data_IF_001355676453
#
_entry.id   IF_001355676453
#
_cell.length_a   1.000
_cell.length_b   1.000
_cell.length_c   1.000
_cell.angle_alpha   90.00
_cell.angle_beta   90.00
_cell.angle_gamma   90.00
#
_symmetry.space_group_name_H-M   'P 1'
#
loop_
_entity.id
_entity.type
_entity.pdbx_description
1 polymer ?
#
# COMPACT_ATOMS: atom_id res chain seq x y z
N UNK A 1 30.51 -42.61 18.33
CA UNK A 1 31.31 -43.18 19.51
C UNK A 1 31.16 -42.71 21.05
N UNK A 2 30.48 -42.66 21.77
CA UNK A 2 29.71 -42.03 22.95
C UNK A 2 31.06 -41.81 23.79
N UNK A 3 31.31 -40.97 24.80
CA UNK A 3 31.58 -41.00 26.76
C UNK A 3 31.10 -39.78 27.30
N UNK A 4 29.70 -40.42 27.80
CA UNK A 4 28.89 -39.58 29.22
C UNK A 4 30.11 -39.64 30.15
N UNK A 5 29.19 -38.55 31.02
CA UNK A 5 29.75 -38.43 32.72
C UNK A 5 31.28 -37.99 33.03
N UNK A 6 31.05 -36.84 33.57
CA UNK A 6 31.42 -36.46 35.53
C UNK A 6 30.75 -35.77 35.63
N UNK A 7 29.45 -35.80 36.71
CA UNK A 7 29.53 -35.50 37.89
C UNK A 7 29.61 -34.48 38.52
N UNK A 8 28.58 -33.91 39.09
CA UNK A 8 28.89 -33.14 40.48
C UNK A 8 27.60 -32.68 41.24
N UNK A 9 26.79 -33.31 41.76
CA UNK A 9 25.57 -33.43 43.03
C UNK A 9 25.68 -32.84 43.93
N UNK A 10 24.83 -31.70 44.64
CA UNK A 10 24.26 -31.69 45.96
C UNK A 10 22.72 -30.85 45.78
N UNK A 11 22.03 -31.31 46.11
CA UNK A 11 21.20 -31.82 47.71
C UNK A 11 21.56 -31.15 48.46
N UNK A 12 20.56 -29.79 48.35
CA UNK A 12 19.56 -29.37 50.10
C UNK A 12 18.97 -28.94 49.34
N UNK A 13 17.70 -28.18 50.23
CA UNK A 13 16.57 -29.57 50.84
C UNK A 13 15.12 -28.70 50.73
N UNK A 14 14.96 -29.73 51.22
CA UNK A 14 13.38 -29.35 51.31
C UNK A 14 12.88 -28.97 52.83
N UNK A 15 12.25 -27.53 52.60
CA UNK A 15 10.98 -26.95 53.32
C UNK A 15 9.72 -26.34 52.96
N UNK A 16 8.92 -27.43 53.47
CA UNK A 16 7.35 -27.12 53.57
C UNK A 16 6.98 -26.35 54.53
N UNK A 17 6.36 -25.36 54.34
CA UNK A 17 5.38 -24.74 55.84
C UNK A 17 4.42 -23.91 54.84
N UNK A 18 2.72 -24.93 55.42
CA UNK A 18 1.97 -24.37 55.14
C UNK A 18 1.35 -23.08 55.91
N UNK A 19 0.43 -22.31 54.89
CA UNK A 19 -0.48 -22.08 55.52
C UNK A 19 -1.15 -20.59 56.02
N UNK A 20 -1.52 -19.22 56.33
CA UNK A 20 -2.61 -19.09 56.09
C UNK A 20 -2.94 -17.38 55.74
N UNK A 21 -3.98 -17.31 54.80
CA UNK A 21 -4.57 -15.62 54.53
C UNK A 21 -3.88 -14.22 55.48
N UNK A 22 -3.76 -13.07 54.20
CA UNK A 22 -4.98 -11.97 54.17
C UNK A 22 -5.08 -11.63 52.80
N UNK A 23 -6.01 -11.28 52.61
CA UNK A 23 -6.10 -10.09 51.39
C UNK A 23 -5.84 -8.79 51.04
N UNK A 24 -4.87 -8.43 50.73
CA UNK A 24 -4.69 -6.79 50.17
C UNK A 24 -4.63 -6.87 48.85
N UNK A 25 -5.24 -5.62 48.43
CA UNK A 25 -5.23 -5.16 46.99
C UNK A 25 -3.89 -4.86 46.41
N UNK A 26 -3.19 -5.25 45.36
CA UNK A 26 -2.53 -4.73 44.25
C UNK A 26 -3.16 -5.69 43.01
N UNK A 27 -3.83 -5.06 42.51
CA UNK A 27 -3.78 -5.51 41.21
C UNK A 27 -2.91 -4.77 39.94
N UNK A 28 -1.62 -5.52 40.20
CA UNK A 28 -0.86 -5.09 39.63
C UNK A 28 -1.23 -6.52 38.30
N UNK A 29 -1.72 -6.04 37.57
CA UNK A 29 -1.94 -5.84 35.95
C UNK A 29 -0.87 -5.58 35.46
N UNK A 30 0.09 -7.31 35.55
CA UNK A 30 1.29 -7.76 34.73
C UNK A 30 0.50 -7.37 33.02
N UNK A 31 0.90 -6.58 32.80
CA UNK A 31 0.22 -6.81 30.79
C UNK A 31 1.07 -7.92 30.49
N UNK A 32 0.59 -8.95 30.58
CA UNK A 32 1.39 -10.26 29.67
C UNK A 32 1.30 -9.71 28.01
N UNK A 33 2.63 -8.90 28.18
CA UNK A 33 3.37 -8.56 26.87
C UNK A 33 3.29 -10.17 26.09
N UNK A 34 2.35 -9.40 24.91
CA UNK A 34 2.02 -10.57 24.65
C UNK A 34 3.08 -11.38 23.64
N UNK A 35 2.68 -13.18 23.71
CA UNK A 35 4.24 -14.10 23.12
C UNK A 35 4.39 -13.55 22.09
N UNK A 36 5.68 -13.52 21.71
CA UNK A 36 6.28 -13.48 20.32
C UNK A 36 5.89 -14.08 19.41
N UNK A 37 5.30 -15.39 19.28
CA UNK A 37 3.96 -15.77 18.37
C UNK A 37 2.78 -14.91 18.14
N UNK A 38 2.29 -14.78 18.98
CA UNK A 38 1.02 -13.38 18.82
C UNK A 38 1.09 -12.87 17.98
N UNK A 39 2.56 -11.68 18.67
CA UNK A 39 2.63 -10.69 17.65
C UNK A 39 3.23 -10.90 16.13
N UNK A 40 3.79 -11.98 15.81
CA UNK A 40 4.00 -11.79 14.37
C UNK A 40 3.11 -12.46 13.87
N UNK A 41 1.90 -13.14 14.50
CA UNK A 41 0.41 -13.69 13.64
C UNK A 41 -0.22 -12.70 13.18
N UNK A 42 -0.09 -11.40 14.29
CA UNK A 42 -0.78 -9.99 14.28
C UNK A 42 -0.12 -9.12 13.23
N UNK A 43 1.02 -9.19 13.27
CA UNK A 43 1.58 -8.36 12.13
C UNK A 43 1.83 -8.87 10.63
N UNK A 44 1.62 -10.54 10.48
CA UNK A 44 1.69 -11.01 9.36
C UNK A 44 0.39 -10.57 8.43
N UNK A 45 -0.74 -10.35 9.63
CA UNK A 45 -2.45 -10.05 9.27
C UNK A 45 -2.46 -8.82 9.18
N UNK A 46 -1.65 -8.45 9.50
CA UNK A 46 -1.84 -6.24 9.20
C UNK A 46 -1.30 -6.38 7.47
N UNK A 47 0.13 -7.27 7.48
CA UNK A 47 0.72 -6.96 6.31
C UNK A 47 -0.57 -7.49 4.81
N UNK A 48 -0.47 -8.54 5.13
CA UNK A 48 -2.15 -9.53 4.31
C UNK A 48 -2.55 -8.24 3.95
N UNK A 49 -3.47 -7.19 4.88
CA UNK A 49 -4.62 -6.53 5.12
C UNK A 49 -4.00 -4.94 3.78
N UNK A 50 -3.07 -4.83 4.33
CA UNK A 50 -1.97 -3.71 3.49
C UNK A 50 -1.80 -3.80 1.79
N UNK A 51 -1.60 -5.28 1.72
CA UNK A 51 -1.47 -5.61 0.26
C UNK A 51 -2.23 -5.68 -0.62
N UNK A 52 -3.35 -6.27 0.12
CA UNK A 52 -4.49 -6.04 -0.36
C UNK A 52 -5.37 -4.85 -0.91
N UNK A 53 -5.22 -4.22 -0.04
CA UNK A 53 -5.30 -2.80 -0.22
C UNK A 53 -4.41 -1.76 -1.58
N UNK A 54 -3.51 -2.18 -1.29
CA UNK A 54 -2.33 -2.14 -2.33
C UNK A 54 -2.68 -2.76 -3.93
N UNK A 55 -3.21 -3.87 -3.86
CA UNK A 55 -3.75 -4.38 -4.66
C UNK A 55 -4.78 -4.10 -5.05
N UNK A 56 -5.87 -3.45 -4.59
CA UNK A 56 -6.93 -3.02 -4.90
C UNK A 56 -6.79 -1.47 -5.73
N UNK A 57 -5.96 -0.95 -5.02
CA UNK A 57 -5.33 0.96 -6.07
C UNK A 57 -5.03 0.07 -7.24
N UNK A 58 -3.75 -0.71 -7.29
CA UNK A 58 -3.22 -1.22 -8.69
C UNK A 58 -4.39 -2.14 -9.64
N UNK A 59 -5.22 -2.47 -9.33
CA UNK A 59 -6.41 -2.63 -10.25
C UNK A 59 -7.23 -1.17 -10.40
N UNK A 60 -7.30 -0.36 -9.77
CA UNK A 60 -8.36 0.60 -9.74
C UNK A 60 -7.04 2.00 -11.08
N UNK A 61 -5.78 1.28 -10.74
CA UNK A 61 -5.06 2.57 -11.83
C UNK A 61 -4.73 2.07 -12.82
N UNK A 62 -4.86 -0.01 -13.16
CA UNK A 62 -4.68 -0.11 -14.39
C UNK A 62 -6.55 0.27 -15.13
N UNK A 63 -7.47 0.20 -14.27
CA UNK A 63 -8.78 0.34 -14.91
C UNK A 63 -8.76 1.79 -15.28
N UNK A 64 -8.42 2.63 -14.66
CA UNK A 64 -8.52 4.41 -15.51
C UNK A 64 -7.86 4.34 -16.19
N UNK A 65 -6.54 3.97 -16.16
CA UNK A 65 -5.87 3.80 -17.45
C UNK A 65 -6.28 3.66 -18.65
N UNK A 66 -7.15 2.26 -18.43
CA UNK A 66 -8.13 2.00 -20.16
C UNK A 66 -8.49 2.76 -20.25
N UNK A 67 -9.50 2.70 -19.33
CA UNK A 67 -10.48 4.15 -19.80
C UNK A 67 -10.29 5.42 -20.25
N UNK A 68 -9.04 5.91 -19.58
CA UNK A 68 -8.50 7.09 -20.33
C UNK A 68 -8.14 7.28 -21.19
N UNK A 69 -7.12 5.70 -21.66
CA UNK A 69 -7.08 5.53 -23.60
C UNK A 69 -7.93 5.28 -24.48
N UNK A 70 -9.03 5.38 -24.17
CA UNK A 70 -9.98 4.68 -24.85
C UNK A 70 -10.57 6.03 -24.98
N UNK A 71 -11.28 7.00 -23.85
CA UNK A 71 -11.36 8.01 -24.00
C UNK A 71 -10.46 9.47 -24.72
N UNK A 72 -9.06 9.42 -24.36
CA UNK A 72 -8.19 9.93 -25.38
C UNK A 72 -8.13 9.45 -26.76
N UNK A 73 -8.29 8.04 -27.35
CA UNK A 73 -8.71 7.89 -28.69
C UNK A 73 -10.43 8.59 -29.23
N UNK A 74 -11.08 8.50 -28.51
CA UNK A 74 -12.10 8.78 -29.06
C UNK A 74 -11.95 10.31 -29.22
N UNK A 75 -12.05 11.08 -27.98
CA UNK A 75 -11.46 12.74 -28.26
C UNK A 75 -10.93 13.30 -29.36
N UNK A 76 -9.46 12.33 -29.53
CA UNK A 76 -9.35 12.62 -31.44
C UNK A 76 -9.67 12.42 -32.57
N UNK A 77 -9.99 11.51 -31.88
CA UNK A 77 -11.09 11.04 -33.43
C UNK A 77 -12.40 12.05 -33.49
N UNK A 78 -12.86 12.58 -32.78
CA UNK A 78 -13.95 13.82 -33.03
C UNK A 78 -12.67 15.16 -32.98
N UNK A 79 -12.04 15.29 -32.60
CA UNK A 79 -11.30 16.70 -32.59
C UNK A 79 -10.79 16.60 -34.30
N UNK A 80 -10.65 16.00 -34.97
CA UNK A 80 -10.43 15.65 -36.76
C UNK A 80 -11.41 16.33 -37.34
N UNK A 81 -12.83 16.34 -36.61
CA UNK A 81 -14.00 17.16 -37.51
C UNK A 81 -14.12 18.30 -37.27
N UNK A 82 -13.47 18.81 -35.96
CA UNK A 82 -13.60 20.37 -35.85
C UNK A 82 -12.52 21.28 -36.71
N UNK A 83 -13.50 22.54 -36.76
CA UNK A 83 -11.89 23.54 -36.91
C UNK A 83 -10.64 24.07 -35.95
N UNK A 84 -9.51 24.13 -36.66
CA UNK A 84 -8.38 24.36 -35.56
C UNK A 84 -8.32 24.98 -34.34
N UNK A 85 -9.34 25.95 -34.52
CA UNK A 85 -9.21 27.28 -33.33
C UNK A 85 -10.07 26.05 -32.23
N UNK A 86 -11.02 25.64 -32.13
CA UNK A 86 -11.78 24.61 -31.42
C UNK A 86 -10.38 23.50 -30.71
N UNK A 87 -10.10 22.87 -31.65
CA UNK A 87 -8.86 21.67 -31.46
C UNK A 87 -7.74 22.41 -30.60
N UNK A 88 -7.33 23.58 -30.63
CA UNK A 88 -6.25 24.48 -30.23
C UNK A 88 -7.24 24.44 -28.75
N UNK A 89 -8.35 24.93 -28.70
CA UNK A 89 -9.14 25.45 -26.92
C UNK A 89 -8.68 24.37 -26.19
N UNK A 90 -9.82 22.90 -26.86
CA UNK A 90 -9.36 21.48 -26.05
C UNK A 90 -8.07 21.80 -25.93
N UNK A 91 -7.26 21.63 -26.73
CA UNK A 91 -5.54 21.24 -26.34
C UNK A 91 -5.35 22.32 -24.89
N UNK A 92 -5.80 23.73 -24.96
CA UNK A 92 -5.30 24.03 -23.79
C UNK A 92 -6.35 23.75 -22.53
N UNK A 93 -7.46 23.51 -22.68
CA UNK A 93 -8.54 22.62 -21.54
C UNK A 93 -7.60 21.45 -21.22
N UNK A 94 -6.81 20.71 -21.82
CA UNK A 94 -6.46 19.25 -21.37
C UNK A 94 -5.00 19.91 -20.97
N UNK A 95 -4.32 20.83 -20.71
CA UNK A 95 -2.58 21.14 -20.11
C UNK A 95 -2.69 20.56 -18.74
N UNK A 96 -3.96 20.22 -17.83
CA UNK A 96 -3.98 20.28 -16.14
C UNK A 96 -4.29 18.23 -16.68
N UNK A 97 -4.52 17.62 -17.64
CA UNK A 97 -4.88 16.80 -17.45
C UNK A 97 -3.31 16.19 -18.00
N UNK A 98 -2.75 16.95 -18.99
CA UNK A 98 -1.61 16.42 -19.25
C UNK A 98 -0.64 16.65 -17.72
N UNK A 99 -0.32 17.50 -17.32
CA UNK A 99 0.45 17.67 -15.51
C UNK A 99 0.08 16.42 -15.09
N UNK A 100 -1.51 16.49 -14.91
CA UNK A 100 -2.19 15.13 -13.54
C UNK A 100 -1.10 13.85 -14.22
N UNK A 101 -1.26 13.49 -15.24
CA UNK A 101 -0.94 11.94 -15.63
C UNK A 101 1.13 12.03 -15.63
N UNK A 102 1.35 13.38 -15.86
CA UNK A 102 3.40 13.29 -15.80
C UNK A 102 3.58 12.94 -14.70
N UNK A 103 2.49 13.56 -13.70
CA UNK A 103 2.39 13.46 -12.08
C UNK A 103 2.57 11.94 -12.18
N UNK A 104 1.22 11.42 -11.94
CA UNK A 104 0.96 9.88 -11.64
C UNK A 104 1.82 9.16 -12.59
N UNK A 105 2.51 9.32 -13.56
CA UNK A 105 3.74 8.43 -13.87
C UNK A 105 4.78 8.45 -13.45
N UNK A 106 5.52 10.09 -13.07
CA UNK A 106 6.42 9.89 -11.88
C UNK A 106 5.92 8.90 -10.69
N UNK A 107 5.11 9.39 -10.35
CA UNK A 107 4.66 8.07 -9.10
C UNK A 107 4.80 6.83 -9.12
N UNK A 108 4.01 6.50 -10.13
CA UNK A 108 4.48 5.10 -11.07
C UNK A 108 5.66 4.54 -10.74
N UNK A 109 6.85 5.21 -11.37
CA UNK A 109 8.09 5.12 -11.60
C UNK A 109 8.80 4.49 -10.12
N UNK A 110 8.58 5.48 -9.34
CA UNK A 110 9.00 5.24 -7.83
C UNK A 110 8.12 4.39 -7.06
N UNK A 111 6.78 3.78 -7.17
CA UNK A 111 6.25 2.80 -6.68
C UNK A 111 7.04 1.56 -7.30
N UNK A 112 7.35 1.74 -8.72
CA UNK A 112 8.07 0.41 -8.80
C UNK A 112 9.36 -0.12 -8.41
N UNK A 113 10.03 1.32 -7.91
CA UNK A 113 11.62 1.11 -7.21
C UNK A 113 11.46 0.40 -6.27
N UNK A 114 10.22 1.04 -5.32
CA UNK A 114 9.68 0.92 -3.78
C UNK A 114 9.34 -1.10 -4.18
N UNK A 115 8.46 -1.22 -5.35
CA UNK A 115 8.59 -2.59 -4.88
C UNK A 115 10.18 -3.55 -5.23
N UNK A 116 10.94 -3.36 -5.92
CA UNK A 116 12.34 -3.60 -6.09
C UNK A 116 12.57 -4.09 -4.51
N UNK A 117 12.61 -2.48 -3.50
CA UNK A 117 13.24 -2.50 -2.53
C UNK A 117 12.27 -3.61 -1.46
N UNK A 118 11.07 -3.67 -1.75
CA UNK A 118 10.07 -4.65 -0.90
C UNK A 118 10.54 -5.91 -1.27
N UNK A 119 10.87 -6.30 -2.54
CA UNK A 119 10.93 -7.72 -2.59
C UNK A 119 12.34 -7.99 -2.34
N UNK A 120 14.09 -7.02 -2.23
CA UNK A 120 15.08 -7.49 -1.49
C UNK A 120 14.38 -7.74 0.26
N UNK A 121 13.43 -6.66 0.65
CA UNK A 121 13.61 -6.98 2.39
C UNK A 121 12.91 -7.91 2.27
N UNK A 122 12.20 -8.70 1.38
CA UNK A 122 11.18 -9.95 1.96
C UNK A 122 12.19 -10.74 1.93
N UNK A 123 12.95 -10.65 0.85
CA UNK A 123 13.99 -12.29 0.73
C UNK A 123 15.09 -11.79 1.96
N UNK A 124 16.02 -10.94 2.78
CA UNK A 124 15.89 -10.78 4.04
C UNK A 124 15.14 -10.99 5.16
N UNK A 125 13.90 -11.54 5.20
CA UNK A 125 13.14 -11.57 6.54
C UNK A 125 12.83 -10.26 7.25
N UNK A 126 12.98 -8.81 6.61
CA UNK A 126 13.45 -7.99 7.79
C UNK A 126 12.03 -7.19 7.97
N UNK A 127 11.22 -7.69 8.39
CA UNK A 127 9.88 -6.94 8.96
C UNK A 127 9.43 -5.33 9.05
N UNK A 128 10.63 -5.09 10.02
CA UNK A 128 10.50 -3.75 10.06
C UNK A 128 10.80 -3.00 9.05
N UNK A 129 11.97 -3.20 8.03
CA UNK A 129 11.88 -2.38 6.81
C UNK A 129 10.57 -2.83 5.82
N UNK A 130 10.29 -4.08 5.99
CA UNK A 130 8.98 -4.55 5.06
C UNK A 130 7.53 -3.44 5.83
N UNK A 131 7.26 -3.12 6.55
CA UNK A 131 6.45 -2.33 7.10
C UNK A 131 6.75 -1.10 6.55
N UNK A 132 7.88 -0.38 6.51
CA UNK A 132 7.41 0.73 6.33
C UNK A 132 7.84 1.25 4.57
N UNK A 133 8.79 0.65 3.82
CA UNK A 133 8.59 0.54 2.76
C UNK A 133 6.70 0.03 2.13
N UNK A 134 5.89 -1.06 2.57
CA UNK A 134 4.73 -1.35 2.61
C UNK A 134 3.63 0.08 2.63
N UNK A 135 4.45 0.78 3.87
CA UNK A 135 3.34 1.48 3.69
C UNK A 135 3.15 2.84 3.20
N UNK A 136 4.95 3.08 2.36
CA UNK A 136 5.62 3.82 1.54
C UNK A 136 4.66 3.86 0.63
N UNK A 137 4.07 2.45 -0.37
CA UNK A 137 3.80 1.84 -1.54
C UNK A 137 2.37 2.33 -1.20
N UNK A 138 1.88 1.82 -0.48
CA UNK A 138 0.22 2.29 0.29
C UNK A 138 -0.03 3.56 -0.06
N UNK A 139 0.95 4.68 0.18
CA UNK A 139 0.65 6.28 0.23
C UNK A 139 0.98 6.61 -1.41
N UNK A 140 2.28 6.35 -1.90
CA UNK A 140 2.23 6.25 -3.14
C UNK A 140 1.54 6.02 -4.30
N UNK A 141 0.65 4.49 -4.01
CA UNK A 141 -0.43 4.14 -4.75
C UNK A 141 -1.59 4.98 -4.38
N UNK A 142 -1.46 5.62 -3.33
CA UNK A 142 -3.00 6.42 -3.12
C UNK A 142 -2.84 7.78 -4.11
N UNK A 143 -1.88 8.34 -3.91
CA UNK A 143 -1.61 9.63 -4.50
C UNK A 143 -1.60 9.30 -6.37
N UNK A 144 -0.80 8.27 -6.57
CA UNK A 144 -0.82 7.73 -7.93
C UNK A 144 -2.23 7.59 -8.21
N UNK A 145 -3.24 6.72 -7.64
CA UNK A 145 -4.63 6.90 -8.20
C UNK A 145 -5.37 8.27 -8.49
N UNK A 146 -4.72 9.58 -7.21
CA UNK A 146 -5.72 10.99 -7.22
C UNK A 146 -5.36 11.30 -8.06
N UNK A 147 -4.10 11.29 -8.58
CA UNK A 147 -3.82 11.89 -10.06
C UNK A 147 -4.44 11.62 -11.38
N UNK A 148 -4.84 10.33 -11.37
CA UNK A 148 -5.01 9.68 -12.54
C UNK A 148 -6.72 10.16 -12.53
N UNK A 149 -7.60 10.01 -11.17
CA UNK A 149 -8.73 10.30 -10.91
C UNK A 149 -9.16 11.74 -11.59
N UNK A 150 -8.34 12.67 -11.15
CA UNK A 150 -8.38 14.22 -11.88
C UNK A 150 -8.07 13.96 -13.08
N UNK A 151 -7.32 13.83 -13.51
CA UNK A 151 -6.91 13.38 -14.76
C UNK A 151 -8.22 12.84 -16.06
N UNK A 152 -8.89 11.66 -15.43
CA UNK A 152 -9.87 10.86 -16.00
C UNK A 152 -10.84 12.11 -15.97
N UNK A 153 -11.11 12.79 -14.96
CA UNK A 153 -12.21 13.69 -14.30
C UNK A 153 -12.58 14.99 -15.59
N UNK A 154 -11.09 15.17 -15.78
CA UNK A 154 -10.77 16.21 -16.92
C UNK A 154 -10.65 16.13 -18.30
N UNK A 155 -10.39 15.12 -19.08
CA UNK A 155 -10.82 14.08 -20.20
C UNK A 155 -11.88 13.57 -20.36
N UNK A 156 -12.56 13.42 -19.60
CA UNK A 156 -14.60 12.87 -19.71
C UNK A 156 -14.93 14.37 -19.63
N UNK A 157 -15.06 15.54 -19.08
CA UNK A 157 -15.45 16.56 -19.28
C UNK A 157 -15.25 17.20 -20.63
N UNK A 158 -13.76 17.25 -21.52
CA UNK A 158 -13.73 17.22 -22.37
C UNK A 158 -14.11 16.71 -23.36
N UNK A 159 -14.08 15.58 -23.05
CA UNK A 159 -15.03 14.32 -24.27
C UNK A 159 -16.73 14.58 -24.90
N UNK A 160 -17.40 15.15 -23.39
CA UNK A 160 -18.59 15.40 -23.40
C UNK A 160 -18.73 17.15 -24.14
N UNK A 161 -18.02 17.82 -23.83
CA UNK A 161 -18.15 19.46 -24.56
C UNK A 161 -17.58 18.97 -26.00
N UNK A 162 -16.74 18.05 -26.70
CA UNK A 162 -16.50 17.71 -27.86
C UNK A 162 -17.36 16.92 -28.27
N UNK A 163 -18.36 16.16 -27.69
CA UNK A 163 -19.52 15.07 -28.43
C UNK A 163 -20.33 16.32 -28.55
N UNK A 164 -21.00 17.25 -27.59
CA UNK A 164 -22.11 17.82 -27.89
C UNK A 164 -21.65 18.82 -29.16
N UNK A 165 -20.54 19.34 -29.33
CA UNK A 165 -19.86 20.16 -30.16
C UNK A 165 -20.30 19.97 -31.94
N UNK A 166 -19.70 18.43 -31.92
CA UNK A 166 -19.51 17.80 -33.39
C UNK A 166 -20.91 16.62 -33.59
N UNK A 167 -21.54 16.66 -32.48
CA UNK A 167 -22.88 16.20 -33.00
C UNK A 167 -23.59 17.02 -33.49
#
# INVERSE_FOLDING_TARGET
>A
MNKWLRKMTALSLLTLLTVSATPDATAEVVQKQPDVTQQTTAELTKFRGQLGAIKQKEHNIRHLNHQMRDNSYELRKLLRKADKEFQRDVDGKLQSFHANLKQAYALHKQGEALKKQIHAARQKRDLKQLRALMGELDSLKGKQLEYLRLANQELQTELERVKERVR
#
